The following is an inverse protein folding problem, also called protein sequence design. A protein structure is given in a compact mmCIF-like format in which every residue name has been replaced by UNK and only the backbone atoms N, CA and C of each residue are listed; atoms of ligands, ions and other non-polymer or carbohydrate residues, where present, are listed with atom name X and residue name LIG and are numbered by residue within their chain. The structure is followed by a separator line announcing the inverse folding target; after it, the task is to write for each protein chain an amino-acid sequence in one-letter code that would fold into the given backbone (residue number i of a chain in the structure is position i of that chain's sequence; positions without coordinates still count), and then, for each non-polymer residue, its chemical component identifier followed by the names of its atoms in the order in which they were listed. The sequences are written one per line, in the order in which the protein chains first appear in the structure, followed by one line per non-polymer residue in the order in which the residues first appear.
data_IF_286237741796
#
_entry.id   IF_286237741796
#
_cell.length_a   1.000
_cell.length_b   1.000
_cell.length_c   1.000
_cell.angle_alpha   90.00
_cell.angle_beta   90.00
_cell.angle_gamma   90.00
#
_symmetry.space_group_name_H-M   'P 1'
#
loop_
_entity.id
_entity.type
_entity.pdbx_description
1 polymer ?
#
# COMPACT_ATOMS: atom_id res chain seq x y z
N UNK A 1 3.22 6.77 23.17
CA UNK A 1 1.83 6.19 24.02
C UNK A 1 2.01 6.53 25.28
N UNK A 2 1.09 7.04 25.75
CA UNK A 2 0.27 7.35 27.13
C UNK A 2 0.23 5.54 27.80
N UNK A 3 0.34 5.75 29.17
CA UNK A 3 -0.14 4.43 29.79
C UNK A 3 -1.74 4.45 28.91
N UNK A 4 -1.99 3.26 28.89
CA UNK A 4 -3.31 2.79 28.88
C UNK A 4 -3.39 2.73 27.26
N UNK A 5 -2.74 3.29 26.55
CA UNK A 5 -2.80 2.99 24.91
C UNK A 5 -3.29 2.20 24.68
N UNK A 6 -3.80 1.76 23.37
CA UNK A 6 -4.20 0.33 23.37
C UNK A 6 -4.48 -0.60 24.09
N UNK A 7 -5.73 0.04 24.92
CA UNK A 7 -6.48 -0.33 25.73
C UNK A 7 -7.93 -0.05 25.91
N UNK A 8 -8.87 -0.62 25.71
CA UNK A 8 -10.19 0.13 25.78
C UNK A 8 -10.91 -0.25 27.69
N UNK A 9 -10.55 -0.28 28.77
CA UNK A 9 -10.35 -0.96 29.79
C UNK A 9 -11.74 -0.62 30.55
N UNK A 10 -12.72 -0.21 29.95
CA UNK A 10 -13.97 0.02 30.19
C UNK A 10 -14.97 0.51 29.42
N UNK A 11 -16.21 0.06 29.68
CA UNK A 11 -17.51 0.36 28.38
C UNK A 11 -17.56 2.04 28.78
N UNK A 12 -17.63 2.53 27.30
CA UNK A 12 -17.77 3.86 27.38
C UNK A 12 -16.55 4.95 26.98
N UNK A 13 -14.94 4.10 27.66
CA UNK A 13 -13.49 4.77 27.52
C UNK A 13 -13.47 4.75 25.54
N UNK A 14 -13.02 5.91 25.49
CA UNK A 14 -12.48 6.40 23.80
C UNK A 14 -11.10 6.66 24.30
N UNK A 15 -9.99 6.09 23.32
CA UNK A 15 -8.57 6.46 22.93
C UNK A 15 -8.64 7.22 21.63
N UNK A 16 -8.08 8.35 21.92
CA UNK A 16 -7.75 9.30 21.02
C UNK A 16 -6.35 9.72 20.40
N UNK A 17 -6.15 9.24 18.94
CA UNK A 17 -4.72 10.03 18.46
C UNK A 17 -5.19 10.90 17.58
N UNK A 18 -4.55 11.68 17.65
CA UNK A 18 -3.68 13.13 17.01
C UNK A 18 -2.75 12.82 15.70
N UNK A 19 -2.54 12.98 14.70
CA UNK A 19 -1.73 13.66 13.97
C UNK A 19 -1.79 14.95 12.68
N UNK A 20 -0.70 15.11 12.68
CA UNK A 20 -0.84 16.52 11.73
C UNK A 20 -0.51 15.87 10.12
N UNK A 21 -1.28 15.99 8.98
CA UNK A 21 -1.26 15.68 7.81
C UNK A 21 -1.34 16.90 6.74
N UNK A 22 -0.55 16.72 5.41
CA UNK A 22 -0.26 17.70 4.21
C UNK A 22 -1.21 17.55 3.90
N UNK A 23 -2.18 18.53 2.82
CA UNK A 23 -3.00 18.37 2.28
C UNK A 23 -2.32 17.04 0.71
N UNK A 24 -3.25 16.17 0.14
CA UNK A 24 -3.24 15.49 -1.01
C UNK A 24 -2.32 13.73 -0.28
N UNK A 25 -1.59 13.86 1.42
CA UNK A 25 -0.99 13.08 1.95
C UNK A 25 -1.74 11.79 1.59
N UNK A 26 -1.38 10.64 1.32
CA UNK A 26 -1.54 9.24 1.41
C UNK A 26 -1.45 8.42 2.72
N UNK A 27 -2.12 8.31 3.35
CA UNK A 27 -1.58 7.12 4.85
C UNK A 27 -2.23 5.61 4.31
N UNK A 28 -1.58 5.37 4.60
CA UNK A 28 -2.33 3.33 5.01
C UNK A 28 -2.83 3.02 6.31
N UNK A 29 -3.56 2.73 6.89
CA UNK A 29 -4.03 2.41 7.96
C UNK A 29 -4.48 0.47 8.12
N UNK A 30 -3.92 -0.23 9.71
CA UNK A 30 -4.03 -1.47 9.22
C UNK A 30 -4.08 -1.74 10.74
N UNK A 31 -4.76 -2.68 11.21
CA UNK A 31 -5.20 -3.19 13.15
C UNK A 31 -4.17 -4.55 12.02
N UNK A 32 -2.58 -4.18 13.61
CA UNK A 32 -2.04 -5.43 13.84
C UNK A 32 -2.67 -6.18 14.47
N UNK A 33 -3.48 -6.14 16.04
CA UNK A 33 -3.78 -7.14 16.82
C UNK A 33 -5.22 -6.23 17.64
N UNK A 34 -6.26 -7.34 17.50
CA UNK A 34 -7.53 -6.66 18.51
C UNK A 34 -8.27 -8.09 19.10
N UNK A 35 -8.25 -7.96 20.49
CA UNK A 35 -8.70 -8.92 21.28
C UNK A 35 -10.30 -9.03 21.11
N UNK A 36 -10.61 -10.04 21.33
CA UNK A 36 -12.01 -10.83 21.60
C UNK A 36 -12.35 -10.68 22.87
N UNK A 37 -12.96 -9.76 22.96
CA UNK A 37 -13.51 -9.42 24.42
C UNK A 37 -15.31 -8.77 24.17
N UNK A 38 -15.60 -8.75 25.08
CA UNK A 38 -17.05 -8.58 25.14
C UNK A 38 -17.45 -7.22 24.47
N UNK A 39 -18.05 -7.83 23.82
CA UNK A 39 -18.37 -6.39 22.28
C UNK A 39 -17.42 -6.37 21.29
N UNK A 40 -17.30 -5.68 20.22
CA UNK A 40 -16.33 -5.21 19.06
C UNK A 40 -16.04 -3.79 19.47
N UNK A 41 -14.41 -3.23 19.08
CA UNK A 41 -13.93 -2.01 18.89
C UNK A 41 -14.29 -1.67 17.53
N UNK A 42 -14.66 0.20 17.48
CA UNK A 42 -14.96 0.68 16.81
C UNK A 42 -13.74 1.21 16.67
N UNK A 43 -13.56 2.01 15.20
CA UNK A 43 -12.28 3.12 15.05
C UNK A 43 -12.65 4.02 14.10
N UNK A 44 -12.65 5.64 14.18
CA UNK A 44 -12.92 6.43 13.07
C UNK A 44 -12.07 7.13 12.84
N UNK A 45 -11.66 8.18 11.80
CA UNK A 45 -10.79 8.75 11.75
C UNK A 45 -11.78 10.20 10.80
N UNK A 46 -11.15 11.15 11.82
CA UNK A 46 -11.87 12.50 11.51
C UNK A 46 -10.76 13.51 11.24
N UNK A 47 -11.25 14.55 10.67
CA UNK A 47 -10.59 15.84 10.02
C UNK A 47 -10.88 16.48 11.49
N UNK A 48 -10.40 17.86 10.80
CA UNK A 48 -10.39 18.72 12.36
C UNK A 48 -11.81 19.94 11.90
N UNK A 49 -12.48 19.51 10.92
CA UNK A 49 -13.66 20.04 10.64
C UNK A 49 -14.86 18.90 11.47
N UNK A 50 -14.61 17.68 12.36
CA UNK A 50 -15.42 16.47 12.22
C UNK A 50 -16.01 15.97 10.86
N UNK A 51 -15.77 16.20 9.55
CA UNK A 51 -15.28 14.57 8.82
C UNK A 51 -15.45 13.89 8.55
N UNK A 52 -16.06 12.88 8.96
CA UNK A 52 -15.34 11.45 9.01
C UNK A 52 -14.79 10.92 7.91
N UNK A 53 -13.72 9.95 8.17
CA UNK A 53 -13.04 9.93 6.79
C UNK A 53 -13.36 8.16 6.69
N UNK A 54 -13.58 7.26 7.74
CA UNK A 54 -13.83 6.22 8.06
C UNK A 54 -14.69 6.16 9.44
N UNK A 55 -15.73 4.57 9.24
CA UNK A 55 -16.21 4.19 10.67
C UNK A 55 -16.39 3.26 10.43
N UNK A 56 -15.60 2.20 10.88
CA UNK A 56 -15.52 0.95 11.27
C UNK A 56 -15.33 -0.17 12.15
N UNK A 57 -15.82 -1.28 12.28
CA UNK A 57 -15.08 -2.27 13.32
C UNK A 57 -13.95 -2.43 13.07
N UNK A 58 -13.13 -2.43 14.28
CA UNK A 58 -11.62 -3.00 14.67
C UNK A 58 -10.86 -4.27 13.67
N UNK A 59 -11.69 -5.20 14.05
CA UNK A 59 -11.64 -6.23 13.25
C UNK A 59 -12.15 -6.74 11.66
N UNK A 60 -13.46 -5.64 11.25
CA UNK A 60 -13.94 -6.04 9.97
C UNK A 60 -12.99 -6.08 9.06
N UNK A 61 -12.66 -4.94 8.79
CA UNK A 61 -11.96 -3.90 7.53
C UNK A 61 -10.87 -3.34 7.76
N UNK A 62 -9.64 -3.58 7.35
CA UNK A 62 -8.69 -2.60 7.33
C UNK A 62 -8.86 -1.65 6.37
N UNK A 63 -9.18 -0.03 6.75
CA UNK A 63 -9.32 0.75 5.72
C UNK A 63 -8.25 1.12 4.81
N UNK A 64 -7.17 0.46 4.53
CA UNK A 64 -6.12 0.28 3.87
C UNK A 64 -5.75 1.74 3.43
N UNK A 65 -5.56 2.25 2.10
CA UNK A 65 -5.09 3.63 1.41
C UNK A 65 -6.00 4.40 1.68
N UNK A 66 -5.89 5.88 2.13
CA UNK A 66 -6.93 7.11 2.74
C UNK A 66 -5.87 8.54 2.00
N UNK A 67 -6.60 9.10 1.04
CA UNK A 67 -5.91 10.09 0.55
C UNK A 67 -6.59 11.32 1.59
N UNK A 68 -5.62 12.01 2.46
CA UNK A 68 -6.02 13.13 2.98
C UNK A 68 -6.57 14.70 2.14
N UNK A 69 -7.18 15.02 1.92
CA UNK A 69 -7.64 15.84 0.96
C UNK A 69 -7.16 17.11 1.48
N UNK A 70 -7.40 17.59 2.82
CA UNK A 70 -7.17 18.56 3.42
C UNK A 70 -5.96 18.50 4.52
N UNK A 71 -4.64 19.45 4.21
CA UNK A 71 -4.05 19.68 5.21
C UNK A 71 -4.35 20.20 6.74
N UNK A 72 -3.78 19.41 8.00
CA UNK A 72 -4.63 19.86 9.17
C UNK A 72 -4.55 18.41 10.02
N UNK A 73 -4.90 19.14 11.60
CA UNK A 73 -5.02 17.50 12.46
C UNK A 73 -6.17 16.83 12.02
N UNK A 74 -6.26 15.63 12.38
CA UNK A 74 -6.34 14.63 12.59
C UNK A 74 -6.27 13.80 13.24
N UNK A 75 -7.91 13.08 13.46
CA UNK A 75 -8.30 12.29 15.17
C UNK A 75 -8.55 10.67 14.79
N UNK A 76 -8.00 10.06 15.10
CA UNK A 76 -8.12 8.58 15.40
C UNK A 76 -8.71 8.00 16.23
N UNK A 77 -10.10 7.93 16.63
CA UNK A 77 -10.86 7.40 17.76
C UNK A 77 -10.72 6.22 17.51
N UNK A 78 -10.85 5.27 18.91
CA UNK A 78 -10.92 4.00 19.07
C UNK A 78 -11.69 3.95 20.21
N UNK A 79 -12.69 3.15 19.84
CA UNK A 79 -13.57 3.19 21.30
C UNK A 79 -14.32 1.81 21.22
N UNK A 80 -15.51 1.67 22.26
CA UNK A 80 -16.38 0.27 22.08
C UNK A 80 -17.14 0.53 21.49
N UNK A 81 -17.59 -0.68 20.18
CA UNK A 81 -18.99 -0.57 19.79
C UNK A 81 -20.20 -0.10 20.85
N UNK A 82 -21.43 0.75 19.99
CA UNK A 82 -22.29 1.35 20.96
C UNK A 82 -22.12 1.62 22.50
N UNK A 83 -20.26 2.03 22.76
CA UNK A 83 -20.14 2.27 24.03
C UNK A 83 -19.84 1.10 25.05
N UNK A 84 -19.73 -0.30 24.70
CA UNK A 84 -19.81 -1.52 25.34
C UNK A 84 -18.64 -2.45 25.43
N UNK A 85 -18.25 -2.43 24.03
CA UNK A 85 -16.75 -3.03 24.04
C UNK A 85 -15.63 -2.57 24.58
N UNK A 86 -14.78 -3.59 25.14
CA UNK A 86 -13.70 -3.29 25.69
C UNK A 86 -12.75 -4.41 25.46
N UNK A 87 -11.18 -3.68 25.31
CA UNK A 87 -10.38 -5.12 25.29
C UNK A 87 -9.13 -4.28 24.54
N UNK A 88 -7.65 -5.36 24.61
CA UNK A 88 -6.72 -4.59 23.93
C UNK A 88 -6.65 -4.31 22.13
N UNK A 89 -5.85 -3.63 21.99
CA UNK A 89 -5.90 -3.47 20.47
C UNK A 89 -4.12 -2.85 19.87
N UNK A 90 -3.81 -3.16 18.57
CA UNK A 90 -2.94 -1.87 18.52
C UNK A 90 -2.98 -2.12 16.78
N UNK A 91 -2.95 -1.06 16.29
CA UNK A 91 -2.64 -0.59 14.52
C UNK A 91 -1.22 -0.29 14.35
N UNK A 92 -1.32 0.32 13.37
CA UNK A 92 -0.21 1.43 12.67
C UNK A 92 -0.43 2.19 11.21
N UNK A 93 -0.40 3.12 11.22
CA UNK A 93 -0.46 4.36 10.16
C UNK A 93 0.24 4.56 9.76
N UNK A 94 0.85 4.11 8.26
CA UNK A 94 2.21 4.49 7.66
C UNK A 94 1.56 5.72 6.72
N UNK A 95 2.58 6.15 6.79
CA UNK A 95 3.06 6.96 5.96
C UNK A 95 3.43 6.43 4.24
N UNK A 96 2.43 7.03 3.30
CA UNK A 96 2.74 6.27 2.17
C UNK A 96 3.74 7.06 1.35
N UNK A 97 4.29 6.80 0.56
CA UNK A 97 5.17 8.05 -0.21
C UNK A 97 5.14 8.16 -1.31
N UNK A 98 5.36 8.68 -1.98
CA UNK A 98 4.87 9.22 -3.37
C UNK A 98 5.51 8.84 -4.25
N UNK A 99 4.58 8.07 -5.37
CA UNK A 99 5.06 6.67 -6.34
C UNK A 99 6.53 6.98 -6.83
N UNK A 100 7.05 6.23 -7.06
CA UNK A 100 8.51 6.18 -7.17
C UNK A 100 8.61 6.16 -8.45
N UNK A 101 9.32 7.01 -9.71
CA UNK A 101 9.30 6.31 -11.24
C UNK A 101 10.96 6.84 -10.96
N UNK A 102 11.06 5.23 -11.93
CA UNK A 102 12.55 4.84 -13.11
C UNK A 102 12.38 4.78 -14.57
N UNK A 103 13.54 5.68 -14.95
CA UNK A 103 13.13 5.47 -17.04
C UNK A 103 14.22 4.03 -17.22
N UNK A 104 13.86 3.60 -17.76
CA UNK A 104 14.21 2.35 -18.06
C UNK A 104 14.52 2.22 -19.99
N UNK A 105 15.99 2.17 -20.29
CA UNK A 105 16.41 2.54 -21.51
C UNK A 105 15.87 1.01 -22.14
N UNK A 106 15.93 0.88 -23.11
CA UNK A 106 16.18 -0.74 -23.37
C UNK A 106 17.10 -1.12 -23.89
N UNK A 107 16.96 -2.96 -23.95
CA UNK A 107 18.27 -3.40 -24.16
C UNK A 107 18.62 -4.78 -23.08
N UNK A 108 18.09 -4.74 -22.22
CA UNK A 108 18.26 -5.81 -20.82
C UNK A 108 18.64 -4.96 -20.30
N UNK A 109 18.15 -5.17 -19.16
CA UNK A 109 18.24 -4.36 -17.84
C UNK A 109 18.00 -5.74 -16.45
N UNK A 110 18.33 -5.62 -15.09
CA UNK A 110 17.87 -5.70 -14.20
C UNK A 110 17.97 -5.01 -13.00
N UNK A 111 16.80 -4.97 -12.35
CA UNK A 111 15.86 -4.42 -11.40
C UNK A 111 16.23 -4.94 -10.47
N UNK A 112 17.14 -4.94 -8.86
CA UNK A 112 17.25 -5.21 -7.85
C UNK A 112 17.38 -4.35 -6.76
N UNK A 113 17.03 -4.58 -5.18
CA UNK A 113 16.70 -3.61 -4.37
C UNK A 113 17.77 -2.18 -4.26
N UNK A 114 17.25 -1.28 -4.25
CA UNK A 114 18.10 0.22 -4.62
C UNK A 114 19.01 -0.01 -6.40
N UNK A 115 18.52 -0.45 -6.99
CA UNK A 115 19.17 -0.60 -8.46
C UNK A 115 18.18 -0.62 -9.33
N UNK A 116 18.36 0.12 -10.06
CA UNK A 116 19.74 1.25 -10.77
C UNK A 116 19.77 2.24 -9.85
N UNK A 117 18.54 3.06 -9.09
CA UNK A 117 18.69 3.72 -7.96
C UNK A 117 17.83 3.39 -6.80
N UNK A 118 18.09 4.46 -5.77
CA UNK A 118 17.72 4.51 -5.07
C UNK A 118 15.93 3.81 -4.46
N UNK A 119 15.20 3.31 -3.65
CA UNK A 119 14.34 2.83 -3.53
C UNK A 119 14.01 1.79 -4.90
N UNK A 120 14.50 1.90 -6.33
CA UNK A 120 14.47 0.62 -6.60
C UNK A 120 13.60 -1.19 -6.48
N UNK A 121 12.85 -1.63 -6.85
CA UNK A 121 13.41 -2.84 -6.52
C UNK A 121 13.01 -3.52 -5.25
N UNK A 122 11.95 -1.90 -4.30
CA UNK A 122 11.50 -2.09 -3.09
C UNK A 122 9.97 -1.00 -2.84
N UNK A 123 8.72 -1.55 -2.03
CA UNK A 123 7.88 -1.01 -1.83
C UNK A 123 8.17 -0.67 -0.46
N UNK A 124 8.44 0.53 -0.02
CA UNK A 124 8.77 0.64 1.85
C UNK A 124 8.00 0.70 2.98
N UNK A 125 6.94 0.77 2.09
CA UNK A 125 5.61 0.93 2.79
C UNK A 125 4.65 0.37 2.38
N UNK A 126 3.46 -0.06 3.67
CA UNK A 126 1.83 -0.39 2.66
C UNK A 126 1.32 0.81 1.85
N UNK A 127 1.44 0.44 0.54
CA UNK A 127 0.35 0.89 0.04
C UNK A 127 1.03 2.13 -1.09
N UNK A 128 2.63 1.67 -0.86
CA UNK A 128 3.73 2.15 -1.92
C UNK A 128 3.51 1.79 -3.25
N UNK A 129 4.01 2.97 -4.59
CA UNK A 129 4.00 1.86 -5.50
C UNK A 129 5.58 2.26 -6.54
N UNK A 130 5.85 1.92 -7.31
CA UNK A 130 7.03 2.04 -8.40
C UNK A 130 6.39 1.62 -9.45
N UNK A 131 7.18 2.92 -9.86
CA UNK A 131 7.16 2.59 -11.62
C UNK A 131 8.31 2.34 -12.39
N UNK A 132 8.18 1.86 -13.72
CA UNK A 132 9.50 1.71 -14.27
C UNK A 132 8.89 1.92 -15.73
N UNK A 133 9.35 3.47 -16.58
CA UNK A 133 8.42 3.38 -18.04
C UNK A 133 9.95 3.37 -18.68
N UNK A 134 9.46 2.17 -19.48
CA UNK A 134 10.39 0.86 -20.52
C UNK A 134 9.98 1.69 -22.06
N UNK A 135 11.21 2.08 -22.35
CA UNK A 135 11.03 2.46 -24.19
C UNK A 135 11.05 1.36 -24.80
N UNK A 136 9.57 1.10 -25.66
CA UNK A 136 9.53 0.01 -26.53
C UNK A 136 9.55 0.29 -28.12
N UNK A 137 9.92 -0.32 -28.98
CA UNK A 137 9.71 0.04 -30.13
C UNK A 137 8.81 -1.66 -30.76
N UNK A 138 8.00 -0.71 -31.80
CA UNK A 138 6.76 -2.45 -32.39
C UNK A 138 7.69 -3.41 -32.75
N UNK A 139 7.34 -4.67 -32.41
CA UNK A 139 8.12 -5.23 -33.00
C UNK A 139 8.98 -6.16 -32.16
N UNK A 140 9.47 -5.78 -31.09
CA UNK A 140 10.45 -6.26 -29.80
C UNK A 140 9.59 -7.17 -29.34
N UNK A 141 10.43 -8.08 -28.64
CA UNK A 141 9.98 -9.02 -27.80
C UNK A 141 10.77 -8.64 -26.49
N UNK A 142 9.94 -8.60 -25.42
CA UNK A 142 10.10 -8.81 -23.98
C UNK A 142 10.27 -10.01 -23.49
N UNK A 143 10.94 -10.68 -22.52
CA UNK A 143 10.81 -11.61 -22.02
C UNK A 143 11.23 -11.00 -20.39
N UNK A 144 10.47 -10.70 -19.50
CA UNK A 144 10.09 -9.81 -18.54
C UNK A 144 10.06 -11.00 -17.36
N UNK A 145 11.44 -11.61 -16.92
CA UNK A 145 11.55 -12.34 -15.23
C UNK A 145 11.40 -11.91 -14.13
N UNK A 146 11.01 -12.46 -13.74
CA UNK A 146 10.64 -12.04 -11.94
C UNK A 146 12.13 -13.06 -11.69
N UNK A 147 13.14 -12.28 -10.61
CA UNK A 147 14.32 -12.77 -10.00
C UNK A 147 14.25 -13.04 -8.44
N UNK A 148 13.77 -11.85 -8.22
CA UNK A 148 13.77 -11.80 -6.51
C UNK A 148 12.21 -11.39 -6.04
N UNK A 149 11.56 -12.32 -5.23
CA UNK A 149 10.33 -11.54 -4.17
C UNK A 149 10.69 -12.20 -3.16
N UNK A 150 10.31 -11.15 -2.04
CA UNK A 150 9.76 -11.70 -0.83
C UNK A 150 8.50 -12.36 -0.76
N UNK A 151 8.46 -13.07 -0.16
CA UNK A 151 7.59 -14.33 0.25
C UNK A 151 6.48 -14.01 0.79
N UNK A 152 5.50 -12.75 0.47
CA UNK A 152 4.34 -11.85 0.62
C UNK A 152 3.80 -12.41 -1.41
N UNK A 153 2.48 -13.13 -0.70
CA UNK A 153 1.49 -13.62 -1.78
C UNK A 153 1.19 -12.77 -2.70
N UNK A 154 0.84 -11.19 -1.57
CA UNK A 154 0.02 -9.73 -2.60
C UNK A 154 0.96 -9.06 -3.04
N UNK A 155 2.50 -9.43 -3.48
CA UNK A 155 2.64 -8.17 -4.61
C UNK A 155 2.53 -8.24 -5.79
N UNK A 156 1.73 -7.43 -6.34
CA UNK A 156 1.50 -7.46 -7.69
C UNK A 156 2.69 -6.54 -9.04
N UNK A 157 2.58 -7.19 -10.36
CA UNK A 157 2.46 -6.23 -11.26
C UNK A 157 1.65 -6.12 -12.18
N UNK A 158 1.67 -4.82 -12.93
CA UNK A 158 0.92 -4.24 -14.03
C UNK A 158 1.62 -3.98 -14.95
N UNK A 159 1.49 -3.95 -16.01
CA UNK A 159 1.68 -3.68 -17.40
C UNK A 159 1.18 -2.89 -18.27
N UNK A 160 1.11 -1.75 -18.51
CA UNK A 160 -0.09 -0.92 -19.41
C UNK A 160 1.14 -0.26 -20.54
N UNK A 161 0.20 -0.46 -21.41
CA UNK A 161 0.65 -0.07 -23.05
C UNK A 161 0.89 1.24 -23.28
N UNK A 162 1.73 1.93 -24.01
CA UNK A 162 1.38 3.61 -24.33
C UNK A 162 0.31 4.17 -24.88
N UNK A 163 -0.78 3.52 -24.92
CA UNK A 163 -1.84 3.92 -25.60
C UNK A 163 -3.04 3.64 -24.45
N UNK A 164 -2.48 3.28 -23.04
CA UNK A 164 -3.05 3.01 -21.55
C UNK A 164 -3.72 1.26 -22.22
N UNK A 165 -3.51 0.87 -22.97
CA UNK A 165 -3.93 -0.33 -23.01
C UNK A 165 -3.19 -1.58 -21.36
N UNK A 166 -3.90 -1.84 -20.72
CA UNK A 166 -3.33 -3.09 -19.80
C UNK A 166 -3.27 -4.05 -20.21
N UNK A 167 -2.19 -4.70 -20.27
CA UNK A 167 -1.39 -6.39 -21.33
C UNK A 167 -1.16 -7.03 -20.13
N UNK A 168 -0.96 -6.71 -18.82
CA UNK A 168 -0.97 -7.76 -17.35
C UNK A 168 -1.60 -6.76 -16.12
N UNK A 169 -2.37 -7.44 -15.47
CA UNK A 169 -2.26 -7.74 -13.66
C UNK A 169 -2.31 -8.72 -13.48
N UNK A 170 -0.98 -8.99 -12.71
CA UNK A 170 -1.07 -10.46 -12.03
C UNK A 170 0.09 -10.31 -10.74
N UNK A 171 -0.17 -11.15 -10.08
CA UNK A 171 0.63 -11.90 -8.82
C UNK A 171 2.51 -12.00 -9.41
N UNK A 172 2.93 -10.97 -8.74
CA UNK A 172 4.57 -11.00 -8.73
C UNK A 172 4.95 -12.50 -8.09
N UNK A 173 5.96 -13.30 -8.39
CA UNK A 173 6.49 -14.50 -8.11
C UNK A 173 7.86 -14.22 -8.72
N UNK A 174 8.59 -14.81 -7.77
CA UNK A 174 10.24 -15.01 -8.56
C UNK A 174 9.89 -16.47 -8.71
N UNK A 175 9.35 -17.26 -9.91
CA UNK A 175 9.14 -18.39 -10.43
C UNK A 175 9.47 -18.17 -12.30
N UNK A 176 9.70 -19.18 -12.99
CA UNK A 176 9.98 -19.45 -14.13
C UNK A 176 8.34 -18.72 -14.79
N UNK A 177 7.03 -19.60 -13.82
CA UNK A 177 5.64 -19.30 -14.22
C UNK A 177 5.04 -18.11 -14.44
N UNK A 178 5.62 -17.24 -13.66
CA UNK A 178 5.63 -15.52 -13.70
C UNK A 178 6.22 -14.82 -14.50
N UNK A 179 6.96 -15.53 -15.00
CA UNK A 179 7.78 -14.83 -16.65
C UNK A 179 6.56 -14.00 -17.71
N UNK A 180 6.92 -13.24 -18.01
CA UNK A 180 6.11 -12.58 -19.54
C UNK A 180 6.71 -12.08 -20.38
N UNK A 181 6.20 -13.05 -21.73
CA UNK A 181 6.34 -12.76 -22.94
C UNK A 181 5.55 -12.16 -23.79
N UNK A 182 6.03 -11.01 -24.38
CA UNK A 182 5.25 -10.01 -24.50
C UNK A 182 5.94 -9.50 -26.43
N UNK A 183 4.91 -9.30 -27.21
CA UNK A 183 5.50 -9.01 -28.76
C UNK A 183 4.50 -7.21 -28.52
N UNK A 184 5.71 -6.67 -28.74
CA UNK A 184 5.26 -5.00 -28.47
C UNK A 184 4.52 -5.09 -29.42
N UNK A 185 3.22 -4.42 -29.84
CA UNK A 185 2.55 -3.78 -31.09
C UNK A 185 2.62 -2.63 -31.31
N UNK A 186 3.33 -1.79 -30.82
CA UNK A 186 3.64 -0.55 -31.00
C UNK A 186 4.78 0.36 -30.15
N UNK A 187 5.59 1.40 -30.76
CA UNK A 187 6.66 2.17 -29.96
C UNK A 187 6.06 3.11 -29.25
N UNK A 188 7.08 3.69 -28.19
CA UNK A 188 6.66 4.28 -26.77
C UNK A 188 7.13 3.73 -25.66
N UNK A 189 6.62 4.42 -24.83
CA UNK A 189 6.49 4.10 -22.84
C UNK A 189 5.81 3.53 -22.60
N UNK A 190 6.29 2.02 -22.26
CA UNK A 190 5.75 1.23 -21.81
C UNK A 190 5.21 1.16 -19.94
N UNK A 191 4.97 1.60 -19.02
CA UNK A 191 4.99 1.62 -17.60
C UNK A 191 4.60 0.31 -17.02
N UNK A 192 5.81 -0.39 -16.84
CA UNK A 192 5.21 -1.30 -15.71
C UNK A 192 5.69 -0.86 -13.96
N UNK A 193 4.24 -1.46 -13.84
CA UNK A 193 3.56 -0.76 -11.99
C UNK A 193 4.10 -1.98 -10.94
N UNK A 194 4.69 -1.70 -9.67
CA UNK A 194 5.11 -2.29 -9.34
C UNK A 194 3.54 -1.98 -7.56
N UNK A 195 2.86 -3.01 -7.46
CA UNK A 195 2.05 -2.49 -6.13
C UNK A 195 1.58 -3.42 -4.61
N UNK A 196 1.45 -3.18 -4.25
CA UNK A 196 0.58 -4.49 -3.02
C UNK A 196 -0.40 -3.47 -2.73
N UNK A 197 -1.49 -4.35 -3.05
CA UNK A 197 -3.07 -4.25 -2.34
C UNK A 197 -2.95 -3.98 -0.71
N UNK A 198 -2.10 -5.15 0.14
CA UNK A 198 -2.06 -5.06 1.15
C UNK A 198 -1.07 -5.02 2.23
N UNK A 199 -1.20 -4.75 3.36
CA UNK A 199 -0.23 -4.63 4.38
C UNK A 199 1.35 -5.48 3.96
N UNK A 200 2.15 -4.64 4.68
CA UNK A 200 3.52 -4.76 4.38
C UNK A 200 4.69 -4.19 3.35
N UNK A 201 5.62 -3.86 3.63
CA UNK A 201 6.96 -3.52 2.86
C UNK A 201 7.67 -4.72 2.19
N UNK A 202 7.57 -5.14 1.03
CA UNK A 202 8.44 -6.21 -0.05
C UNK A 202 9.85 -5.33 -0.81
N UNK A 203 10.28 -6.23 -0.79
CA UNK A 203 11.67 -6.47 -2.31
C UNK A 203 11.29 -7.26 -2.93
N UNK A 204 11.66 -7.12 -4.50
CA UNK A 204 11.58 -7.47 -6.00
C UNK A 204 12.49 -7.23 -6.90
N UNK A 205 12.68 -7.89 -7.64
CA UNK A 205 13.65 -8.07 -8.81
C UNK A 205 13.29 -8.59 -10.22
N UNK A 206 13.42 -8.21 -11.23
CA UNK A 206 13.39 -8.33 -12.72
C UNK A 206 14.12 -8.59 -13.49
#
# INVERSE_FOLDING_TARGET
PEEGAGIISVPGAQDVYHFHAEPGQEIFVEVLQSERSLGFLTWQLVDDSGTVLFDECLRCLNPGKITLQKGGDYQLLVGGFQHAGTGAYSFHVWDVPEPQAFEIESGGFSILPDQPAAGAGRLESPGARDFYQIKGVKGQVWHLKPTLATRSQTLKWRLTAPDGLELFDTAFRATESNAQFLSLFQSGNYLLEFYKPSSSSSNYGF
#
